data_IF_994304302806
#
_entry.id   IF_994304302806
#
_cell.length_a   1.000
_cell.length_b   1.000
_cell.length_c   1.000
_cell.angle_alpha   90.00
_cell.angle_beta   90.00
_cell.angle_gamma   90.00
#
_symmetry.space_group_name_H-M   'P 1'
#
loop_
_entity.id
_entity.type
_entity.pdbx_description
1 polymer ?
#
# COMPACT_ATOMS: atom_id res chain seq x y z
N UNK A 1 12.84 10.15 20.09
CA UNK A 1 11.59 9.50 20.02
C UNK A 1 12.95 7.89 20.14
N UNK A 2 12.41 6.82 20.71
CA UNK A 2 12.63 5.40 20.60
C UNK A 2 12.61 5.37 19.75
N UNK A 3 13.81 4.16 19.00
CA UNK A 3 13.67 3.09 17.68
C UNK A 3 12.53 2.30 17.63
N UNK A 4 11.51 3.00 16.71
CA UNK A 4 10.14 1.86 16.41
C UNK A 4 10.89 0.51 15.50
N UNK A 5 10.65 -0.15 15.25
CA UNK A 5 10.17 -1.36 14.15
C UNK A 5 9.18 -1.14 13.27
N UNK A 6 9.53 -0.52 11.67
CA UNK A 6 8.73 -0.33 10.82
C UNK A 6 9.09 -1.35 9.96
N UNK A 7 7.63 -1.90 9.77
CA UNK A 7 7.63 -3.21 8.26
C UNK A 7 6.84 -2.58 7.21
N UNK A 8 7.37 -1.71 6.16
CA UNK A 8 6.68 -1.02 4.78
C UNK A 8 6.56 -1.92 3.62
N UNK A 9 5.06 -2.19 3.19
CA UNK A 9 5.14 -3.02 1.78
C UNK A 9 5.31 -2.28 0.34
N UNK A 10 5.91 -2.86 -0.16
CA UNK A 10 6.26 -1.87 -1.77
C UNK A 10 7.15 -0.75 -1.69
N UNK A 11 8.92 -1.06 -1.08
CA UNK A 11 9.45 -0.12 -0.70
C UNK A 11 10.28 -0.18 -1.68
N UNK A 12 10.17 -0.70 -2.97
CA UNK A 12 11.42 -0.03 -4.01
C UNK A 12 11.39 0.90 -4.79
N UNK A 13 10.12 1.81 -4.86
CA UNK A 13 9.82 2.71 -5.75
C UNK A 13 8.61 3.88 -4.88
N UNK A 14 8.11 4.40 -5.67
CA UNK A 14 7.42 5.24 -5.29
C UNK A 14 7.43 5.95 -3.55
N UNK A 15 6.05 6.15 -3.46
CA UNK A 15 5.75 6.40 -1.62
C UNK A 15 6.40 5.51 -0.63
N UNK A 16 6.88 4.29 -0.77
CA UNK A 16 6.94 3.30 -0.21
C UNK A 16 8.92 3.60 0.12
N UNK A 17 9.28 3.32 -1.11
CA UNK A 17 10.75 3.92 -1.39
C UNK A 17 11.17 5.15 -0.36
N UNK A 18 10.57 6.16 -0.62
CA UNK A 18 10.81 7.35 -0.19
C UNK A 18 10.46 7.43 1.38
N UNK A 19 9.12 6.92 2.29
CA UNK A 19 8.66 6.76 3.21
C UNK A 19 9.64 6.20 4.09
N UNK A 20 10.27 5.20 3.27
CA UNK A 20 11.36 3.75 4.23
C UNK A 20 12.44 4.93 4.42
N UNK A 21 12.96 5.27 3.53
CA UNK A 21 14.14 5.98 3.33
C UNK A 21 14.21 7.24 4.99
N UNK A 22 12.87 8.14 4.68
CA UNK A 22 12.60 8.51 5.48
C UNK A 22 12.31 8.53 7.24
N UNK A 23 11.61 7.49 7.33
CA UNK A 23 12.10 7.33 8.32
C UNK A 23 13.31 6.60 9.22
N UNK A 24 14.35 5.62 8.26
CA UNK A 24 15.39 5.29 8.86
C UNK A 24 16.35 6.17 8.67
N UNK A 25 15.97 7.70 8.42
CA UNK A 25 16.79 8.79 8.45
C UNK A 25 16.58 9.55 9.72
N UNK A 26 15.22 9.06 10.50
CA UNK A 26 14.64 9.49 11.36
C UNK A 26 14.96 8.58 12.45
N UNK A 27 15.93 7.62 12.37
CA UNK A 27 16.49 6.47 13.43
C UNK A 27 15.80 5.18 13.64
N UNK A 28 14.90 4.92 13.24
CA UNK A 28 13.97 3.94 12.53
C UNK A 28 14.41 2.82 12.62
N UNK A 29 14.43 1.70 13.11
CA UNK A 29 14.20 0.09 11.93
C UNK A 29 13.65 -0.09 11.39
N UNK A 30 14.16 -0.23 10.14
CA UNK A 30 12.79 -0.20 8.70
C UNK A 30 13.37 -1.10 8.18
N UNK A 31 12.28 -2.07 7.75
CA UNK A 31 12.25 -3.34 6.53
C UNK A 31 11.22 -2.58 5.77
N UNK A 32 11.55 -2.70 4.50
CA UNK A 32 11.10 -2.59 3.45
C UNK A 32 10.65 -3.81 2.42
N UNK A 33 9.58 -4.20 1.76
CA UNK A 33 9.39 -5.43 0.70
C UNK A 33 9.38 -5.01 -0.46
N UNK A 34 9.76 -6.20 -1.52
CA UNK A 34 9.58 -5.96 -2.83
C UNK A 34 9.42 -7.11 -3.15
N UNK A 35 8.57 -7.80 -4.36
CA UNK A 35 9.19 -9.17 -4.95
C UNK A 35 9.80 -9.30 -5.57
N UNK A 36 11.19 -8.69 -5.75
CA UNK A 36 12.20 -8.98 -6.61
C UNK A 36 13.12 -8.75 -5.26
N UNK A 37 14.13 -9.83 -5.24
CA UNK A 37 15.75 -9.21 -4.55
C UNK A 37 16.13 -8.37 -4.77
N UNK A 38 16.00 -7.50 -3.90
CA UNK A 38 16.60 -6.26 -4.00
C UNK A 38 17.91 -5.54 -2.53
N UNK A 39 18.79 -4.77 -3.14
CA UNK A 39 19.98 -4.22 -2.39
C UNK A 39 19.17 -3.40 -1.36
N UNK A 40 19.71 -3.37 0.06
CA UNK A 40 19.30 -2.80 1.47
C UNK A 40 19.54 -1.00 0.59
N UNK A 41 18.70 -0.49 1.08
CA UNK A 41 18.58 1.18 0.73
C UNK A 41 19.15 1.50 1.79
N UNK A 42 20.47 2.44 1.51
CA UNK A 42 20.91 2.62 2.91
C UNK A 42 20.88 1.36 4.27
N UNK A 43 20.16 2.37 5.19
CA UNK A 43 20.04 1.87 6.35
C UNK A 43 18.59 0.66 6.31
N UNK A 44 18.06 1.31 5.45
CA UNK A 44 16.51 0.05 5.17
C UNK A 44 16.88 -1.37 4.51
N UNK A 45 16.64 -2.10 5.41
CA UNK A 45 16.94 -3.66 5.39
C UNK A 45 15.44 -4.34 4.22
N UNK A 46 16.22 -4.64 3.24
CA UNK A 46 14.80 -5.16 1.95
C UNK A 46 14.49 -6.73 1.98
N UNK A 47 13.78 -7.20 2.15
CA UNK A 47 13.11 -8.17 2.53
C UNK A 47 12.21 -8.95 1.09
N UNK A 48 12.31 -9.94 0.43
CA UNK A 48 11.70 -10.43 -0.71
C UNK A 48 10.18 -10.98 -0.12
N UNK A 49 9.10 -9.84 -0.52
CA UNK A 49 7.83 -10.40 -0.15
C UNK A 49 6.53 -10.33 -1.27
N UNK A 50 5.79 -10.83 -1.74
CA UNK A 50 4.83 -10.74 -2.12
C UNK A 50 3.94 -10.93 -1.21
N UNK A 51 3.16 -9.61 -1.57
CA UNK A 51 2.06 -9.70 -0.17
C UNK A 51 0.55 -10.90 -0.63
N UNK A 52 0.49 -11.34 -1.99
CA UNK A 52 -0.36 -12.37 -2.10
C UNK A 52 0.16 -13.67 -1.95
N UNK A 53 1.43 -13.61 -1.07
CA UNK A 53 1.92 -15.11 -0.82
C UNK A 53 2.13 -15.10 0.56
N UNK A 54 1.43 -16.18 1.49
CA UNK A 54 1.21 -15.95 2.62
C UNK A 54 2.43 -16.72 3.30
N UNK A 55 3.23 -17.62 2.31
CA UNK A 55 4.09 -17.99 2.87
C UNK A 55 5.91 -17.20 2.65
N UNK A 56 5.62 -16.34 1.77
CA UNK A 56 6.77 -15.33 1.95
C UNK A 56 6.56 -14.19 2.76
N UNK A 57 5.10 -13.95 3.25
CA UNK A 57 5.21 -12.88 4.21
C UNK A 57 5.00 -13.68 5.97
N UNK A 58 5.09 -15.21 6.13
CA UNK A 58 4.90 -15.40 7.33
C UNK A 58 6.61 -15.79 7.33
N UNK A 59 7.64 -16.06 6.53
CA UNK A 59 9.13 -15.88 6.44
C UNK A 59 9.63 -14.68 6.61
N UNK A 60 9.40 -13.43 6.15
CA UNK A 60 9.64 -12.18 6.76
C UNK A 60 9.40 -11.47 7.73
N UNK A 61 8.23 -11.90 8.55
CA UNK A 61 7.52 -11.52 9.61
C UNK A 61 8.27 -12.17 10.82
N UNK A 62 8.71 -13.67 10.30
CA UNK A 62 9.42 -14.67 11.70
C UNK A 62 10.62 -14.38 11.29
N UNK A 63 11.68 -13.96 10.57
CA UNK A 63 13.06 -12.98 10.12
C UNK A 63 12.98 -11.65 11.13
N UNK A 64 11.91 -10.53 11.32
CA UNK A 64 11.88 -9.09 11.55
C UNK A 64 11.81 -9.52 13.41
N UNK A 65 10.69 -10.96 13.22
CA UNK A 65 10.60 -11.19 14.62
C UNK A 65 11.81 -11.54 15.63
N UNK A 66 12.81 -12.68 14.53
CA UNK A 66 13.60 -12.89 15.74
C UNK A 66 15.22 -11.95 15.20
N UNK A 67 14.89 -10.83 14.60
CA UNK A 67 16.08 -10.04 14.88
C UNK A 67 15.81 -8.76 15.97
N UNK A 68 14.41 -8.81 15.70
CA UNK A 68 13.97 -7.44 16.83
C UNK A 68 12.99 -7.53 17.90
N UNK A 69 12.29 -8.77 17.76
CA UNK A 69 11.08 -9.33 19.40
C UNK A 69 9.90 -8.78 18.66
N UNK A 70 9.82 -8.00 18.09
CA UNK A 70 8.46 -7.13 17.93
C UNK A 70 8.74 -6.21 16.39
N UNK A 71 7.34 -5.88 15.94
CA UNK A 71 6.71 -5.00 15.03
C UNK A 71 5.79 -3.81 15.16
N UNK A 72 6.85 -2.74 15.47
CA UNK A 72 5.63 -1.18 16.53
C UNK A 72 4.90 -0.93 15.20
N UNK A 73 5.28 -0.71 13.78
CA UNK A 73 4.44 -0.27 12.85
C UNK A 73 4.30 -1.16 11.39
N UNK A 74 2.83 -1.50 10.99
CA UNK A 74 3.23 -1.83 9.30
C UNK A 74 2.73 -0.96 9.02
N UNK A 75 3.27 -0.76 7.43
CA UNK A 75 2.76 0.37 6.43
C UNK A 75 2.64 -0.57 5.52
N UNK A 76 0.87 -0.77 4.87
CA UNK A 76 0.23 -1.19 3.31
C UNK A 76 0.37 -0.52 2.77
N UNK A 77 1.50 -0.26 1.91
CA UNK A 77 1.54 0.43 0.89
C UNK A 77 1.88 -0.29 -0.89
N UNK A 78 2.28 -1.74 -0.48
CA UNK A 78 2.04 -2.28 -1.61
C UNK A 78 0.43 -2.56 -2.62
N UNK A 79 0.77 -2.06 -3.91
CA UNK A 79 -0.50 -1.82 -4.85
C UNK A 79 -0.44 -1.37 -6.16
N UNK A 80 -1.06 -2.07 -6.24
CA UNK A 80 -0.78 -1.55 -8.24
C UNK A 80 -2.53 -1.10 -9.08
N UNK A 81 -2.41 -0.36 -10.13
CA UNK A 81 -3.71 -0.04 -10.84
C UNK A 81 -3.85 -0.62 -12.12
N UNK A 82 -4.80 -1.36 -12.48
CA UNK A 82 -5.30 -1.48 -14.26
C UNK A 82 -6.71 -0.71 -14.40
N UNK A 83 -6.15 0.13 -15.50
CA UNK A 83 -6.98 0.85 -16.43
C UNK A 83 -7.77 0.00 -17.39
N UNK A 84 -8.89 -0.01 -17.43
CA UNK A 84 -9.85 -0.67 -18.95
C UNK A 84 -11.65 -0.33 -17.99
N UNK A 85 -12.34 -0.26 -19.17
CA UNK A 85 -13.81 -0.78 -19.06
C UNK A 85 -14.58 -1.42 -18.09
N UNK A 86 -15.17 -1.90 -17.01
CA UNK A 86 -15.77 -2.21 -16.15
C UNK A 86 -16.11 -3.90 -16.99
N UNK A 87 -16.89 -3.84 -17.69
CA UNK A 87 -17.74 -4.87 -18.55
C UNK A 87 -16.71 -5.47 -18.98
N UNK A 88 -15.33 -4.89 -19.88
CA UNK A 88 -14.56 -6.00 -21.02
C UNK A 88 -13.01 -6.02 -19.64
N UNK A 89 -13.63 -6.06 -18.26
CA UNK A 89 -12.45 -6.66 -17.65
C UNK A 89 -12.27 -8.16 -17.40
N UNK A 90 -11.14 -8.81 -17.84
CA UNK A 90 -10.96 -10.06 -17.40
C UNK A 90 -11.21 -10.52 -15.98
N UNK A 91 -11.64 -11.73 -15.71
CA UNK A 91 -11.39 -12.16 -14.21
C UNK A 91 -9.75 -12.02 -14.11
N UNK A 92 -9.08 -12.47 -14.32
CA UNK A 92 -8.06 -12.17 -14.14
C UNK A 92 -7.04 -10.92 -14.18
N UNK A 93 -7.52 -10.05 -14.40
CA UNK A 93 -7.22 -8.06 -13.77
C UNK A 93 -8.19 -8.08 -12.56
N UNK A 94 -9.04 -8.45 -12.73
CA UNK A 94 -10.01 -8.29 -11.59
C UNK A 94 -9.25 -9.16 -10.31
N UNK A 95 -9.02 -10.19 -10.29
CA UNK A 95 -8.16 -10.95 -9.71
C UNK A 95 -7.22 -10.38 -9.01
N UNK A 96 -6.06 -10.12 -10.13
CA UNK A 96 -4.64 -9.42 -9.45
C UNK A 96 -4.46 -8.50 -8.66
N UNK A 97 -5.86 -7.14 -9.04
CA UNK A 97 -6.21 -5.88 -8.57
C UNK A 97 -6.79 -6.43 -6.97
N UNK A 98 -7.77 -7.17 -6.90
CA UNK A 98 -8.22 -7.55 -5.53
C UNK A 98 -6.88 -8.37 -4.84
N UNK A 99 -7.01 -9.05 -5.26
CA UNK A 99 -5.42 -9.88 -4.53
C UNK A 99 -4.25 -9.08 -4.31
N UNK A 100 -3.65 -8.14 -4.75
CA UNK A 100 -3.18 -7.53 -4.67
C UNK A 100 -3.24 -6.38 -3.49
N UNK A 101 -4.09 -5.14 -4.03
CA UNK A 101 -4.23 -4.43 -3.38
C UNK A 101 -5.31 -4.74 -1.94
N UNK A 102 -6.17 -5.38 -1.94
CA UNK A 102 -7.13 -5.91 -0.98
C UNK A 102 -6.59 -6.88 0.00
N UNK A 103 -6.47 -8.05 -0.54
CA UNK A 103 -6.28 -9.46 0.46
C UNK A 103 -4.36 -9.33 0.58
N UNK A 104 -3.93 -8.56 -0.05
CA UNK A 104 -2.20 -8.33 0.49
C UNK A 104 -2.31 -7.44 2.03
N UNK A 105 -3.59 -6.37 1.86
CA UNK A 105 -3.59 -6.11 2.87
C UNK A 105 -4.16 -6.41 4.18
N UNK A 106 -5.33 -7.41 3.29
CA UNK A 106 -5.17 -8.32 4.69
C UNK A 106 -4.62 -9.04 5.52
N UNK A 107 -3.85 -10.21 4.52
CA UNK A 107 -2.80 -10.79 4.89
C UNK A 107 -1.76 -10.53 5.52
N UNK A 108 -0.90 -9.38 5.29
CA UNK A 108 -0.13 -8.68 6.20
C UNK A 108 -0.78 -8.11 7.47
N UNK A 109 -1.87 -7.64 7.08
CA UNK A 109 -2.34 -7.09 8.63
C UNK A 109 -2.63 -8.71 9.87
N UNK A 110 -2.83 -9.73 9.09
CA UNK A 110 -3.29 -11.25 9.86
C UNK A 110 -2.28 -11.56 10.57
N UNK A 111 -0.68 -11.46 9.72
CA UNK A 111 0.50 -11.56 9.96
C UNK A 111 1.02 -10.89 10.93
N UNK A 112 1.10 -9.78 11.11
CA UNK A 112 1.66 -9.05 12.16
C UNK A 112 0.48 -8.89 13.49
N UNK A 113 -0.72 -8.77 13.44
CA UNK A 113 -1.41 -8.51 14.69
C UNK A 113 -1.26 -9.27 15.56
N UNK A 114 -0.97 -10.71 15.73
CA UNK A 114 -0.70 -12.06 16.85
C UNK A 114 0.27 -11.28 17.78
N UNK A 115 1.22 -10.52 17.40
CA UNK A 115 2.37 -10.14 17.74
C UNK A 115 2.10 -8.57 18.61
N UNK A 116 1.49 -7.79 17.52
CA UNK A 116 1.35 -6.42 18.18
C UNK A 116 0.20 -6.14 19.22
N UNK A 117 -0.81 -7.19 19.38
CA UNK A 117 -1.89 -7.97 20.51
C UNK A 117 -1.52 -8.14 21.58
N UNK A 118 -0.37 -9.60 21.66
CA UNK A 118 0.58 -9.78 22.32
C UNK A 118 1.27 -8.94 23.18
N UNK A 119 2.09 -7.18 22.27
CA UNK A 119 2.73 -6.69 22.91
C UNK A 119 1.60 -5.07 23.42
N UNK A 120 0.46 -5.86 23.22
CA UNK A 120 -0.28 -4.16 23.73
C UNK A 120 -0.27 -3.16 22.95
N UNK A 121 0.21 -3.11 22.04
CA UNK A 121 1.09 -1.90 21.28
C UNK A 121 1.24 -2.06 19.77
N UNK A 122 0.87 -1.36 18.84
CA UNK A 122 0.86 -1.56 17.47
C UNK A 122 0.51 -0.51 16.32
N UNK A 123 0.52 -0.11 15.41
CA UNK A 123 0.24 0.51 14.32
C UNK A 123 -0.01 0.48 13.33
N UNK A 124 -1.04 -0.28 12.37
CA UNK A 124 -1.31 -0.49 11.02
C UNK A 124 -1.59 1.08 10.14
N UNK A 125 -0.73 1.24 9.57
CA UNK A 125 -1.03 1.98 8.23
C UNK A 125 -1.42 1.74 6.82
N UNK A 126 -2.89 2.00 6.37
CA UNK A 126 -3.20 1.45 5.34
C UNK A 126 -3.58 2.81 4.05
N UNK A 127 -2.31 2.17 3.24
CA UNK A 127 -2.31 3.52 1.90
C UNK A 127 -3.30 3.03 1.37
N UNK A 128 -4.60 3.66 1.42
CA UNK A 128 -5.84 3.69 0.56
C UNK A 128 -5.32 4.81 -0.78
N UNK A 129 -6.43 5.38 -1.05
CA UNK A 129 -6.76 6.58 -2.29
C UNK A 129 -8.11 7.13 -2.52
N UNK A 130 -7.88 8.33 -2.92
CA UNK A 130 -9.24 9.21 -3.09
C UNK A 130 -10.12 8.42 -4.06
N UNK A 131 -9.45 7.57 -4.68
CA UNK A 131 -10.48 6.03 -5.40
C UNK A 131 -11.23 5.19 -3.95
N UNK A 132 -10.93 5.15 -2.82
CA UNK A 132 -11.45 4.26 -1.64
C UNK A 132 -12.69 5.30 -1.43
N UNK A 133 -12.88 6.42 -1.86
CA UNK A 133 -13.96 7.39 -1.33
C UNK A 133 -14.55 7.76 -2.30
N UNK A 134 -14.16 7.85 -3.88
CA UNK A 134 -15.13 8.11 -4.76
C UNK A 134 -15.13 6.98 -6.03
N UNK A 135 -15.59 6.35 -7.00
CA UNK A 135 -15.36 5.93 -8.50
C UNK A 135 -14.80 6.75 -9.36
N UNK A 136 -13.26 5.84 -9.53
CA UNK A 136 -12.90 7.06 -11.19
C UNK A 136 -13.20 6.10 -12.20
N UNK A 137 -13.66 6.66 -13.22
CA UNK A 137 -13.90 5.89 -14.49
C UNK A 137 -12.83 5.49 -15.01
N UNK A 138 -13.05 4.43 -15.50
CA UNK A 138 -11.70 3.26 -16.19
C UNK A 138 -10.84 2.75 -15.38
N UNK A 139 -11.08 3.08 -13.93
CA UNK A 139 -10.52 2.47 -12.43
C UNK A 139 -11.54 1.80 -11.60
N UNK A 140 -12.28 1.20 -11.94
CA UNK A 140 -13.81 0.81 -11.36
C UNK A 140 -13.17 -0.10 -10.08
N UNK A 141 -12.31 -1.35 -10.91
CA UNK A 141 -11.54 -2.49 -10.13
C UNK A 141 -10.81 -2.04 -9.26
N UNK A 142 -10.20 -0.93 -9.60
CA UNK A 142 -9.19 -0.01 -8.47
C UNK A 142 -9.74 0.36 -7.74
N UNK A 143 -10.73 1.27 -7.76
CA UNK A 143 -11.51 2.22 -6.66
C UNK A 143 -12.19 1.24 -5.89
N UNK A 144 -12.88 -0.32 -6.73
CA UNK A 144 -13.56 -1.18 -5.27
C UNK A 144 -12.69 -1.89 -4.38
N UNK A 145 -11.35 -2.11 -5.18
CA UNK A 145 -10.35 -2.40 -4.11
C UNK A 145 -9.77 -1.30 -2.90
N UNK A 146 -9.89 -0.39 -3.04
CA UNK A 146 -9.51 1.03 -2.09
C UNK A 146 -11.00 0.87 -1.16
N UNK A 147 -11.90 1.23 -1.93
CA UNK A 147 -13.12 0.92 -0.91
C UNK A 147 -13.28 -0.10 0.19
N UNK A 148 -12.55 -1.61 -0.04
CA UNK A 148 -12.82 -2.92 0.29
C UNK A 148 -11.56 -2.38 1.47
N UNK A 149 -10.58 -1.74 1.08
CA UNK A 149 -9.27 -1.37 2.44
C UNK A 149 -10.09 -0.22 3.27
N UNK A 150 -10.67 0.75 2.97
CA UNK A 150 -11.38 1.56 3.74
C UNK A 150 -12.45 0.93 4.74
N UNK A 151 -13.75 -0.21 4.01
CA UNK A 151 -14.17 -0.91 5.38
C UNK A 151 -13.45 -1.79 6.04
N UNK A 152 -12.72 -2.35 5.44
CA UNK A 152 -11.89 -3.57 6.26
C UNK A 152 -10.84 -2.82 7.19
N UNK A 153 -10.54 -1.64 7.30
CA UNK A 153 -9.68 -0.67 8.52
C UNK A 153 -10.34 -0.17 9.00
N UNK A 154 -11.94 0.31 8.94
CA UNK A 154 -12.38 0.98 9.72
C UNK A 154 -12.73 -0.24 10.94
N UNK A 155 -13.45 -1.20 10.69
CA UNK A 155 -13.60 -2.12 11.17
C UNK A 155 -12.83 -2.96 12.05
N UNK A 156 -11.61 -3.38 11.43
CA UNK A 156 -10.10 -3.75 12.25
C UNK A 156 -10.03 -2.57 13.57
N UNK A 157 -10.29 -1.43 13.20
CA UNK A 157 -9.66 -0.24 14.27
C UNK A 157 -10.49 -0.42 15.65
N UNK A 158 -11.98 -1.13 15.00
CA UNK A 158 -12.67 -1.03 16.48
C UNK A 158 -12.57 -2.71 16.96
N UNK A 159 -12.10 -3.66 16.17
CA UNK A 159 -11.79 -4.85 16.93
C UNK A 159 -10.79 -4.81 17.75
N UNK A 160 -9.50 -4.12 16.99
CA UNK A 160 -8.05 -4.20 17.54
C UNK A 160 -8.14 -3.08 18.25
N UNK A 161 -8.95 -2.65 18.90
CA UNK A 161 -8.92 -1.17 19.81
C UNK A 161 -8.87 -1.35 21.10
N UNK A 162 -9.30 -3.03 21.91
CA UNK A 162 -9.00 -3.27 22.90
C UNK A 162 -7.31 -3.83 23.59
N UNK A 163 -6.67 -3.84 22.55
CA UNK A 163 -5.61 -4.40 22.57
C UNK A 163 -4.36 -3.22 22.48
N UNK A 164 -4.71 -2.01 22.26
CA UNK A 164 -4.24 -0.77 21.87
C UNK A 164 -3.58 -0.97 20.77
N UNK A 165 -3.96 -0.96 19.76
CA UNK A 165 -3.63 -1.11 18.40
C UNK A 165 -4.61 -0.36 17.66
N UNK A 166 -3.73 0.77 17.09
CA UNK A 166 -4.30 1.59 16.04
C UNK A 166 -4.41 1.55 14.24
N UNK A 167 -5.21 1.85 13.89
CA UNK A 167 -5.49 1.46 12.37
C UNK A 167 -5.57 3.39 11.68
N UNK A 168 -4.72 3.47 10.44
CA UNK A 168 -5.06 4.57 10.29
C UNK A 168 -5.22 4.35 8.88
N UNK A 169 -6.32 5.22 7.99
CA UNK A 169 -6.14 5.36 6.73
C UNK A 169 -5.49 6.34 6.13
N UNK A 170 -4.76 6.14 5.28
CA UNK A 170 -4.20 7.42 4.22
C UNK A 170 -4.25 7.28 2.79
N UNK A 171 -5.28 8.78 2.31
CA UNK A 171 -5.98 8.32 1.19
C UNK A 171 -5.19 9.84 0.16
N UNK A 172 -4.33 9.15 -0.27
CA UNK A 172 -3.61 10.45 -1.57
C UNK A 172 -4.74 10.58 -2.55
N UNK A 173 -4.22 11.53 -2.63
CA UNK A 173 -4.68 12.35 -4.09
C UNK A 173 -4.09 12.06 -5.61
N UNK A 174 -3.57 12.80 -6.19
CA UNK A 174 -2.60 12.76 -7.08
C UNK A 174 -1.22 13.59 -6.68
N UNK A 175 -0.48 12.57 -6.94
CA UNK A 175 0.93 12.15 -6.26
C UNK A 175 1.76 11.93 -8.07
N UNK A 176 3.30 12.82 -8.12
CA UNK A 176 3.60 12.52 -9.04
C UNK A 176 4.70 11.16 -8.42
N UNK A 177 4.46 9.79 -9.40
CA UNK A 177 5.47 8.89 -9.21
C UNK A 177 5.59 7.54 -9.67
N UNK A 178 5.99 6.97 -10.05
CA UNK A 178 6.14 5.75 -10.76
C UNK A 178 4.96 4.84 -10.91
N UNK A 179 3.35 4.88 -10.20
CA UNK A 179 2.46 4.42 -10.13
C UNK A 179 1.93 4.46 -11.34
N UNK A 180 2.12 6.30 -12.37
CA UNK A 180 0.92 6.22 -13.41
C UNK A 180 2.17 5.54 -14.27
N UNK A 181 3.17 5.71 -14.59
CA UNK A 181 4.17 4.59 -15.64
C UNK A 181 3.82 2.96 -15.56
N UNK A 182 3.53 2.52 -14.22
CA UNK A 182 3.64 1.28 -14.01
C UNK A 182 1.62 0.67 -13.87
N UNK A 183 0.65 1.58 -14.27
CA UNK A 183 -0.39 0.80 -14.23
C UNK A 183 -0.75 -0.01 -15.77
N UNK A 184 -1.13 -1.11 -15.57
CA UNK A 184 -1.29 -2.15 -16.43
C UNK A 184 -2.39 -1.33 -17.41
N UNK A 185 -2.62 -1.72 -18.52
CA UNK A 185 -3.70 -1.20 -19.51
C UNK A 185 -4.28 -2.25 -19.57
N UNK A 186 -6.08 -1.86 -19.61
CA UNK A 186 -6.62 -3.61 -20.25
C UNK A 186 -6.78 -2.75 -22.35
N UNK A 187 -6.30 -4.73 -22.13
CA UNK A 187 -5.89 -4.14 -24.20
C UNK A 187 -7.07 -4.42 -25.13
N UNK A 188 -8.10 -5.15 -23.98
CA UNK A 188 -9.34 -5.39 -24.86
C UNK A 188 -10.57 -3.77 -24.88
N UNK A 189 -10.38 -2.77 -23.56
CA UNK A 189 -10.80 -2.09 -23.50
C UNK A 189 -9.99 -0.93 -24.53
N UNK A 190 -8.71 -0.82 -24.70
CA UNK A 190 -8.27 -0.17 -25.82
C UNK A 190 -8.46 -0.35 -26.97
N UNK A 191 -8.68 -1.39 -27.38
CA UNK A 191 -9.03 -2.20 -29.15
C UNK A 191 -10.41 -2.10 -28.92
N UNK A 192 -11.45 -1.81 -27.74
CA UNK A 192 -13.04 -1.86 -28.13
C UNK A 192 -13.53 -0.65 -28.78
N UNK A 193 -14.21 -0.90 -30.04
CA UNK A 193 -15.29 0.48 -31.07
C UNK A 193 -15.67 1.32 -29.94
N UNK A 194 -16.29 1.19 -28.76
CA UNK A 194 -17.41 1.57 -28.28
C UNK A 194 -16.51 2.54 -27.06
N UNK A 195 -15.36 1.78 -26.32
CA UNK A 195 -14.79 2.41 -25.51
C UNK A 195 -13.41 3.14 -25.54
N UNK A 196 -12.78 2.46 -26.87
CA UNK A 196 -11.44 2.77 -26.80
C UNK A 196 -11.08 4.17 -26.83
N UNK A 197 -11.80 5.20 -27.84
CA UNK A 197 -11.72 6.37 -27.50
C UNK A 197 -11.37 7.30 -25.76
N UNK A 198 -12.95 6.98 -26.06
CA UNK A 198 -13.39 7.64 -24.23
C UNK A 198 -12.04 7.18 -23.15
N UNK A 199 -12.10 6.01 -23.36
CA UNK A 199 -11.05 5.62 -22.50
C UNK A 199 -9.65 6.19 -22.29
N UNK A 200 -8.73 6.28 -23.67
CA UNK A 200 -7.70 6.72 -24.02
C UNK A 200 -7.97 8.34 -23.65
N UNK A 201 -8.86 9.04 -23.66
CA UNK A 201 -8.94 10.07 -23.47
C UNK A 201 -8.85 10.68 -22.10
N UNK A 202 -9.96 9.94 -21.29
CA UNK A 202 -10.19 9.87 -19.76
C UNK A 202 -8.22 9.26 -19.26
N UNK A 203 -7.34 8.33 -19.91
CA UNK A 203 -6.55 8.10 -19.00
C UNK A 203 -5.58 8.98 -19.43
N UNK A 204 -5.49 10.17 -20.35
CA UNK A 204 -5.03 10.87 -20.75
C UNK A 204 -4.50 12.29 -19.82
N UNK A 205 -5.94 12.08 -19.25
CA UNK A 205 -6.56 13.61 -18.22
C UNK A 205 -5.65 13.00 -16.99
N UNK A 206 -6.20 11.79 -16.72
CA UNK A 206 -5.55 10.94 -15.56
C UNK A 206 -4.34 11.34 -15.04
N UNK A 207 -3.22 10.38 -16.12
CA UNK A 207 -2.00 10.64 -16.22
C UNK A 207 -1.34 12.02 -16.27
N UNK A 208 -1.79 13.37 -17.12
CA UNK A 208 -1.68 14.49 -17.24
C UNK A 208 -1.64 14.93 -15.29
N UNK A 209 -2.77 14.57 -14.51
CA UNK A 209 -3.66 15.16 -13.20
C UNK A 209 -1.91 14.43 -12.15
N UNK A 210 -2.06 13.11 -12.07
CA UNK A 210 -0.78 12.51 -11.56
C UNK A 210 0.29 13.07 -11.52
N UNK A 211 1.36 13.10 -12.79
CA UNK A 211 2.71 14.67 -13.38
C UNK A 211 2.47 15.37 -13.20
N UNK A 212 1.16 15.79 -12.88
CA UNK A 212 1.46 17.52 -12.44
C UNK A 212 0.71 17.38 -10.53
N UNK A 213 0.55 16.01 -10.12
CA UNK A 213 0.25 15.84 -8.43
C UNK A 213 1.51 15.96 -7.83
N UNK A 214 0.97 16.41 -6.21
CA UNK A 214 2.16 16.83 -5.21
C UNK A 214 3.50 15.64 -5.12
N UNK A 215 4.43 16.66 -4.91
CA UNK A 215 5.98 15.53 -4.62
C UNK A 215 5.65 14.46 -3.81
N UNK A 216 6.01 13.13 -3.85
CA UNK A 216 5.85 12.36 -3.06
C UNK A 216 6.32 12.24 -2.17
N UNK A 217 7.44 13.12 -1.95
CA UNK A 217 7.93 13.47 -0.13
C UNK A 217 7.06 14.09 0.70
N UNK A 218 5.69 14.90 0.11
CA UNK A 218 4.96 15.54 0.86
C UNK A 218 3.91 14.19 1.79
N UNK A 219 3.78 13.28 0.93
CA UNK A 219 3.03 12.29 1.61
C UNK A 219 3.98 11.55 2.82
N UNK A 220 5.01 11.00 2.62
CA UNK A 220 6.19 10.38 3.79
C UNK A 220 6.16 11.03 4.41
N UNK A 221 6.32 12.65 4.20
CA UNK A 221 6.37 13.73 5.39
C UNK A 221 5.08 13.46 6.42
N UNK A 222 3.74 12.96 5.96
CA UNK A 222 2.27 12.92 6.43
C UNK A 222 2.38 11.92 7.24
N UNK A 223 2.85 10.25 6.40
CA UNK A 223 3.41 9.04 7.10
C UNK A 223 4.25 9.27 8.40
N UNK A 224 5.51 9.78 8.57
CA UNK A 224 5.89 10.35 9.24
C UNK A 224 5.78 10.84 10.47
N UNK A 225 5.04 11.64 10.26
CA UNK A 225 3.43 12.54 11.64
C UNK A 225 3.22 11.49 12.19
N UNK A 226 2.16 10.37 11.52
CA UNK A 226 1.33 9.40 12.01
C UNK A 226 2.12 8.41 12.39
N UNK A 227 3.61 8.06 12.11
CA UNK A 227 4.29 7.07 13.20
C UNK A 227 4.84 7.66 14.43
N UNK A 228 4.93 8.99 14.81
CA UNK A 228 5.43 9.66 15.56
C UNK A 228 4.38 10.14 16.54
N UNK A 229 3.27 10.45 16.17
CA UNK A 229 2.21 10.47 16.93
C UNK A 229 1.53 8.89 18.20
N UNK A 230 1.23 9.16 19.46
CA UNK A 230 0.79 7.90 20.15
C UNK A 230 -0.68 8.22 19.95
N UNK A 231 -1.55 8.74 19.18
CA UNK A 231 -3.11 8.65 18.84
C UNK A 231 -2.91 9.37 17.43
N UNK A 232 -2.86 8.68 16.65
CA UNK A 232 -2.70 9.36 15.32
C UNK A 232 -4.00 9.41 14.20
#
# INVERSE_FOLDING_TARGET
>A
MQPQVILITGASSGFGKITSQMLSEQGHIVYGTSRKTSENMGKVKMLVVDVTNTSSIQQAIGQIISEQGRIDVLINNAGMGIGGALELATEREVDIQMSTNFFGVVNMCKAVLPYMRKARKGKIINISSIGGVMGIPYQGFYSASKFAVEGYSEALALEVHPFNVKVCLVEPGDFNTGFTDNRNISELTRQDSDYGESFLNSLKIIEKEERNGCHPRKLGSSICKIVARKNP
#
